data_IF_981825725986
#
_entry.id   IF_981825725986
#
_cell.length_a   1.000
_cell.length_b   1.000
_cell.length_c   1.000
_cell.angle_alpha   90.00
_cell.angle_beta   90.00
_cell.angle_gamma   90.00
#
_symmetry.space_group_name_H-M   'P 1'
#
loop_
_entity.id
_entity.type
_entity.pdbx_description
1 polymer ?
#
# COMPACT_ATOMS: atom_id res chain seq x y z
N UNK A 1 24.65 -25.84 -37.27
CA UNK A 1 23.59 -26.02 -36.96
C UNK A 1 23.51 -25.95 -35.26
N UNK A 2 23.12 -25.18 -34.34
CA UNK A 2 23.22 -24.68 -33.57
C UNK A 2 21.76 -24.84 -32.93
N UNK A 3 21.06 -25.31 -32.81
CA UNK A 3 19.89 -25.16 -32.49
C UNK A 3 19.01 -24.00 -30.95
N UNK A 4 18.27 -23.88 -31.76
CA UNK A 4 17.19 -22.77 -31.30
C UNK A 4 17.07 -23.17 -29.70
N UNK A 5 17.34 -22.81 -28.71
CA UNK A 5 17.16 -22.48 -27.18
C UNK A 5 16.00 -22.11 -27.14
N UNK A 6 14.56 -22.66 -27.58
CA UNK A 6 13.48 -21.86 -27.46
C UNK A 6 13.37 -21.91 -25.28
N UNK A 7 13.01 -20.72 -24.82
CA UNK A 7 11.86 -20.83 -23.82
C UNK A 7 12.00 -21.89 -23.00
N UNK A 8 12.32 -21.13 -21.46
CA UNK A 8 11.83 -22.05 -20.39
C UNK A 8 12.21 -21.49 -19.01
N UNK A 9 13.05 -20.68 -18.96
CA UNK A 9 13.91 -20.19 -17.77
C UNK A 9 13.31 -19.17 -16.68
N UNK A 10 12.05 -18.66 -17.10
CA UNK A 10 11.19 -17.44 -16.68
C UNK A 10 10.08 -18.38 -15.66
N UNK A 11 10.12 -19.91 -15.32
CA UNK A 11 9.50 -20.03 -13.84
C UNK A 11 10.16 -19.78 -12.79
N UNK A 12 11.24 -19.64 -12.93
CA UNK A 12 11.65 -19.74 -11.16
C UNK A 12 11.78 -18.74 -10.54
N UNK A 13 11.62 -17.61 -11.22
CA UNK A 13 11.26 -16.34 -10.47
C UNK A 13 10.00 -15.66 -11.12
N UNK A 14 8.77 -15.96 -9.95
CA UNK A 14 7.83 -14.57 -10.39
C UNK A 14 8.02 -13.31 -10.16
N UNK A 15 8.54 -12.82 -11.08
CA UNK A 15 8.59 -11.14 -11.27
C UNK A 15 7.23 -9.95 -11.05
N UNK A 16 6.86 -10.09 -9.82
CA UNK A 16 5.51 -8.95 -10.00
C UNK A 16 5.91 -7.73 -9.63
N UNK A 17 5.30 -6.90 -10.76
CA UNK A 17 5.97 -5.90 -11.47
C UNK A 17 4.18 -5.28 -10.79
N UNK A 18 4.42 -4.26 -9.81
CA UNK A 18 2.79 -3.41 -9.30
C UNK A 18 2.92 -2.40 -10.12
N UNK A 19 3.84 -1.94 -11.04
CA UNK A 19 3.20 -0.84 -12.44
C UNK A 19 2.63 -1.49 -13.39
N UNK A 20 3.11 -2.73 -13.44
CA UNK A 20 2.11 -3.43 -14.96
C UNK A 20 0.36 -3.59 -14.10
N UNK A 21 0.68 -4.21 -12.75
CA UNK A 21 -1.16 -4.49 -12.54
C UNK A 21 -1.68 -3.47 -12.01
N UNK A 22 -0.84 -2.00 -11.36
CA UNK A 22 -1.90 -0.78 -10.53
C UNK A 22 -1.33 0.50 -11.63
N UNK A 23 -2.36 0.77 -13.05
CA UNK A 23 -2.30 1.76 -14.00
C UNK A 23 -1.95 2.87 -13.10
N UNK A 24 -0.80 3.79 -13.84
CA UNK A 24 -0.69 4.89 -13.35
C UNK A 24 -1.56 6.32 -13.05
N UNK A 25 -3.37 5.82 -13.77
CA UNK A 25 -4.38 6.70 -13.38
C UNK A 25 -5.65 6.11 -12.22
N UNK A 26 -4.38 5.30 -11.56
CA UNK A 26 -5.51 4.56 -10.74
C UNK A 26 -5.64 5.45 -9.20
N UNK A 27 -6.95 5.59 -8.84
CA UNK A 27 -7.20 6.25 -7.62
C UNK A 27 -6.26 6.62 -6.66
N UNK A 28 -5.77 5.60 -6.05
CA UNK A 28 -4.72 4.75 -4.89
C UNK A 28 -3.72 5.76 -5.48
N UNK A 29 -3.13 5.83 -6.37
CA UNK A 29 -1.69 7.01 -6.84
C UNK A 29 -2.25 7.84 -7.13
N UNK A 30 -3.53 8.29 -6.85
CA UNK A 30 -3.47 9.85 -7.37
C UNK A 30 -4.02 10.07 -5.61
N UNK A 31 -4.38 9.32 -4.62
CA UNK A 31 -4.33 10.06 -2.89
C UNK A 31 -3.01 9.95 -2.85
N UNK A 32 -2.66 8.77 -2.90
CA UNK A 32 -0.57 8.78 -2.67
C UNK A 32 -0.25 10.54 -2.78
N UNK A 33 -0.21 10.64 -4.41
CA UNK A 33 0.35 11.85 -4.32
C UNK A 33 -0.06 13.00 -4.30
N UNK A 34 -1.84 13.15 -3.73
CA UNK A 34 -1.99 14.32 -3.07
C UNK A 34 -2.07 14.08 -1.92
N UNK A 35 -1.40 13.49 -0.81
CA UNK A 35 -1.83 13.01 0.63
C UNK A 35 0.05 12.96 1.18
N UNK A 36 0.44 14.15 1.13
CA UNK A 36 2.00 13.92 1.66
C UNK A 36 1.36 14.27 3.45
N UNK A 37 2.05 13.14 4.29
CA UNK A 37 1.95 13.30 5.44
C UNK A 37 3.11 12.62 6.11
N UNK A 38 4.33 13.32 5.52
CA UNK A 38 5.86 13.08 5.72
C UNK A 38 6.15 13.10 6.94
N UNK A 39 5.43 14.75 7.58
CA UNK A 39 6.09 15.70 8.84
C UNK A 39 5.14 14.85 9.95
N UNK A 40 3.94 14.26 9.77
CA UNK A 40 3.36 14.34 11.21
C UNK A 40 3.61 13.23 11.74
N UNK A 41 4.28 12.49 11.50
CA UNK A 41 5.14 11.47 12.57
C UNK A 41 5.88 12.17 13.88
N UNK A 42 6.25 13.75 13.34
CA UNK A 42 7.19 14.37 13.67
C UNK A 42 6.46 15.26 15.03
N UNK A 43 5.16 16.09 14.17
CA UNK A 43 4.35 16.14 15.24
C UNK A 43 3.66 15.95 16.42
N UNK A 44 3.09 14.32 15.97
CA UNK A 44 2.26 13.61 16.50
C UNK A 44 3.44 13.07 18.26
N UNK A 45 4.92 12.81 17.73
CA UNK A 45 6.06 11.74 18.21
C UNK A 45 5.80 12.15 19.96
N UNK A 46 5.25 13.63 20.76
CA UNK A 46 5.25 13.95 21.90
C UNK A 46 3.85 13.03 22.59
N UNK A 47 2.62 12.68 21.60
CA UNK A 47 1.69 12.02 22.16
C UNK A 47 1.78 10.40 21.76
N UNK A 48 3.13 10.12 21.56
CA UNK A 48 2.95 8.63 21.78
C UNK A 48 4.35 7.75 22.76
N UNK A 49 3.69 7.12 23.50
CA UNK A 49 4.52 5.99 24.63
C UNK A 49 5.57 5.85 24.23
N UNK A 50 6.57 5.81 24.95
CA UNK A 50 7.94 5.45 24.68
C UNK A 50 7.85 3.66 25.03
N UNK A 51 7.11 3.45 25.89
CA UNK A 51 6.82 1.88 26.42
C UNK A 51 5.28 1.59 26.32
N UNK A 52 5.41 0.29 25.78
CA UNK A 52 3.71 -0.71 25.58
C UNK A 52 4.34 -0.92 24.09
N UNK A 53 3.04 -1.10 23.99
CA UNK A 53 2.59 -1.65 22.50
C UNK A 53 2.23 -0.64 21.63
N UNK A 54 3.80 -0.81 20.42
CA UNK A 54 3.45 1.18 19.33
C UNK A 54 2.35 0.72 18.84
N UNK A 55 1.81 2.08 19.11
CA UNK A 55 0.77 2.19 18.07
C UNK A 55 0.31 2.51 16.54
N UNK A 56 -0.52 2.16 15.48
CA UNK A 56 -0.21 2.06 14.30
C UNK A 56 0.09 3.22 13.94
N UNK A 57 1.22 3.39 13.08
CA UNK A 57 1.14 4.84 12.61
C UNK A 57 0.64 5.75 12.35
N UNK A 58 0.59 7.15 12.19
CA UNK A 58 -0.84 8.00 12.06
C UNK A 58 -0.91 8.50 10.81
N UNK A 59 0.26 8.15 10.07
CA UNK A 59 0.03 8.09 8.59
C UNK A 59 -0.65 7.00 7.80
N UNK A 60 -0.41 5.65 8.58
CA UNK A 60 -1.13 4.95 7.88
C UNK A 60 -2.48 4.96 8.31
N UNK A 61 -2.62 5.14 9.31
CA UNK A 61 -4.25 5.82 9.86
C UNK A 61 -4.96 6.64 9.30
N UNK A 62 -4.42 7.87 8.85
CA UNK A 62 -5.12 8.55 8.06
C UNK A 62 -4.96 8.12 6.57
N UNK A 63 -4.24 7.41 6.05
CA UNK A 63 -4.43 7.11 4.46
C UNK A 63 -5.30 5.98 4.06
N UNK A 64 -5.61 5.03 5.33
CA UNK A 64 -6.84 4.07 5.59
C UNK A 64 -7.61 4.62 5.37
N UNK A 65 -8.40 5.85 6.57
CA UNK A 65 -9.58 6.45 6.41
C UNK A 65 -10.08 7.25 5.14
N UNK A 66 -8.98 7.71 4.38
CA UNK A 66 -9.49 8.46 3.15
C UNK A 66 -9.80 7.52 2.33
N UNK A 67 -8.48 6.49 1.83
CA UNK A 67 -9.01 5.51 1.38
C UNK A 67 -10.48 4.88 1.63
N UNK A 68 -11.01 4.57 2.49
CA UNK A 68 -11.98 3.51 3.29
C UNK A 68 -13.83 5.11 2.74
N UNK A 69 -13.37 6.20 2.96
CA UNK A 69 -14.12 6.87 1.94
C UNK A 69 -14.45 6.73 0.84
N UNK A 70 -13.38 7.15 0.26
CA UNK A 70 -13.17 7.34 -1.17
C UNK A 70 -13.94 5.73 -1.55
N UNK A 71 -14.06 4.79 -0.91
CA UNK A 71 -14.20 3.71 -1.80
C UNK A 71 -15.81 3.25 -0.64
N UNK A 72 -16.33 4.33 -0.20
CA UNK A 72 -17.87 3.78 0.73
C UNK A 72 -17.64 2.75 1.78
N UNK A 73 -16.21 2.35 1.86
CA UNK A 73 -16.13 1.59 3.32
C UNK A 73 -16.38 1.73 4.56
N UNK A 74 -17.49 1.26 5.67
CA UNK A 74 -17.74 1.48 6.65
C UNK A 74 -17.36 1.27 7.99
N UNK A 75 -17.09 -0.01 7.25
CA UNK A 75 -16.15 -1.27 8.53
C UNK A 75 -14.97 -0.61 8.69
N UNK A 76 -14.78 -0.38 9.77
CA UNK A 76 -12.87 -1.01 9.83
C UNK A 76 -12.57 -1.94 9.88
N UNK A 77 -13.27 -2.99 10.24
CA UNK A 77 -12.79 -4.08 9.96
C UNK A 77 -12.84 -4.68 8.52
N UNK A 78 -13.74 -4.43 7.58
CA UNK A 78 -13.61 -4.54 6.21
C UNK A 78 -12.58 -3.95 5.59
N UNK A 79 -12.12 -2.73 6.25
CA UNK A 79 -11.29 -1.61 5.78
C UNK A 79 -9.70 -2.24 6.01
N UNK A 80 -9.54 -2.89 7.38
CA UNK A 80 -8.30 -3.32 7.42
C UNK A 80 -8.11 -4.72 6.88
N UNK A 81 -9.34 -5.21 6.38
CA UNK A 81 -9.00 -6.87 5.38
C UNK A 81 -8.99 -6.23 3.64
N UNK A 82 -9.21 -5.51 3.22
CA UNK A 82 -9.15 -4.81 2.14
C UNK A 82 -7.92 -3.94 1.91
N UNK A 83 -7.26 -3.23 2.94
CA UNK A 83 -5.78 -3.14 2.73
C UNK A 83 -4.72 -4.25 2.67
N UNK A 84 -5.08 -5.06 3.70
CA UNK A 84 -4.26 -6.39 3.90
C UNK A 84 -4.46 -7.11 2.49
N UNK A 85 -5.39 -7.17 1.66
CA UNK A 85 -5.59 -7.85 0.48
C UNK A 85 -5.23 -7.22 -0.22
N UNK A 86 -5.19 -5.89 -0.71
CA UNK A 86 -5.09 -5.38 -2.02
C UNK A 86 -3.89 -4.84 -2.16
N UNK A 87 -3.10 -5.63 -3.22
CA UNK A 87 -1.73 -5.11 -3.93
C UNK A 87 -1.59 -3.71 -4.07
N UNK A 88 -2.66 -2.66 -4.58
CA UNK A 88 -2.30 -1.53 -5.02
C UNK A 88 -2.00 -0.70 -4.02
N UNK A 89 -2.54 -1.01 -2.38
CA UNK A 89 -2.12 -0.45 -1.31
C UNK A 89 -0.31 -1.16 -0.84
N UNK A 90 0.42 -1.48 -1.60
CA UNK A 90 1.99 -1.35 -1.58
C UNK A 90 2.73 -0.48 -2.19
#
# INVERSE_FOLDING_TARGET
>A
MMGRLSSGQERLFYALNLEEYVPGYHLLRRIDRGLDLSDLRQYLKDFYSPVGRPSIDPELMIRMLVVGYCYGIRSERRLCEEVHLNLAYR
#
